data_IF_333712972842
#
_entry.id   IF_333712972842
#
_cell.length_a   1.000
_cell.length_b   1.000
_cell.length_c   1.000
_cell.angle_alpha   90.00
_cell.angle_beta   90.00
_cell.angle_gamma   90.00
#
_symmetry.space_group_name_H-M   'P 1'
#
loop_
_entity.id
_entity.type
_entity.pdbx_description
1 polymer ?
#
# COMPACT_ATOMS: atom_id res chain seq x y z
N UNK A 1 2.89 -2.12 -8.33
CA UNK A 1 1.72 -1.03 -8.18
C UNK A 1 1.61 -0.34 -9.11
N UNK A 2 0.77 0.39 -9.81
CA UNK A 2 -0.06 1.37 -10.39
C UNK A 2 -0.66 2.15 -9.43
N UNK A 3 0.46 3.07 -8.66
CA UNK A 3 -0.72 4.36 -7.42
C UNK A 3 -1.44 4.95 -8.12
N UNK A 4 -2.66 5.01 -8.70
CA UNK A 4 -3.71 6.13 -9.10
C UNK A 4 -4.14 7.37 -7.96
N UNK A 5 -4.02 8.40 -8.18
CA UNK A 5 -4.87 9.36 -7.79
C UNK A 5 -5.69 10.09 -8.64
N UNK A 6 -6.96 9.72 -7.81
CA UNK A 6 -8.25 10.58 -8.72
C UNK A 6 -8.70 11.85 -8.20
N UNK A 7 -8.68 12.73 -8.78
CA UNK A 7 -9.47 13.84 -8.83
C UNK A 7 -10.69 14.08 -9.15
N UNK A 8 -11.98 13.98 -8.17
CA UNK A 8 -13.27 14.41 -8.96
C UNK A 8 -13.62 16.23 -8.79
N UNK A 9 -13.69 16.91 -9.87
CA UNK A 9 -14.28 18.25 -9.71
C UNK A 9 -16.05 18.22 -10.54
N UNK A 10 -16.53 18.89 -9.74
CA UNK A 10 -17.83 19.18 -9.71
C UNK A 10 -18.09 20.49 -10.23
N UNK A 11 -19.07 20.93 -11.33
CA UNK A 11 -19.60 21.87 -11.19
C UNK A 11 -21.23 21.65 -10.72
N UNK A 12 -22.15 22.70 -10.50
CA UNK A 12 -23.47 22.71 -9.73
C UNK A 12 -24.55 22.23 -10.83
N UNK A 13 -24.18 22.14 -12.04
CA UNK A 13 -25.35 22.31 -13.32
C UNK A 13 -25.00 20.96 -13.94
N UNK A 14 -25.03 19.34 -13.15
CA UNK A 14 -24.69 17.83 -14.27
C UNK A 14 -23.20 17.87 -14.58
N UNK A 15 -22.63 17.17 -13.94
CA UNK A 15 -21.41 15.91 -14.56
C UNK A 15 -20.25 15.94 -13.65
N UNK A 16 -19.39 15.21 -13.32
CA UNK A 16 -18.36 15.50 -12.56
C UNK A 16 -16.98 14.66 -13.33
N UNK A 17 -15.78 15.30 -13.65
CA UNK A 17 -14.57 15.20 -13.99
C UNK A 17 -13.98 14.24 -13.77
N UNK A 18 -13.35 13.51 -14.03
CA UNK A 18 -12.40 12.63 -13.19
C UNK A 18 -11.49 12.80 -13.88
N UNK A 19 -10.13 13.32 -13.31
CA UNK A 19 -8.52 13.40 -13.80
C UNK A 19 -8.39 12.48 -12.42
N UNK A 20 -7.03 11.53 -13.41
CA UNK A 20 -6.18 10.78 -12.97
C UNK A 20 -4.25 11.39 -12.78
N UNK A 21 -4.12 11.32 -11.95
CA UNK A 21 -2.83 11.77 -11.59
C UNK A 21 -1.50 10.60 -11.00
N UNK A 22 -1.01 10.31 -12.03
CA UNK A 22 0.28 9.61 -11.81
C UNK A 22 1.49 9.85 -11.46
N UNK A 23 1.70 9.44 -10.11
CA UNK A 23 2.92 9.47 -9.54
C UNK A 23 4.21 9.69 -10.30
N UNK A 24 5.25 11.19 -10.08
CA UNK A 24 5.82 11.22 -11.22
C UNK A 24 7.57 10.71 -11.24
N UNK A 25 7.58 9.94 -10.02
CA UNK A 25 8.69 8.89 -9.99
C UNK A 25 8.22 7.67 -10.83
N UNK A 26 6.88 7.41 -11.38
CA UNK A 26 6.49 6.21 -12.13
C UNK A 26 6.02 6.49 -13.29
N UNK A 27 5.60 7.56 -14.32
CA UNK A 27 5.52 8.01 -15.79
C UNK A 27 6.08 9.38 -15.91
N UNK A 28 6.63 9.76 -17.07
CA UNK A 28 7.61 10.42 -17.40
C UNK A 28 7.37 12.27 -17.17
N UNK A 29 7.89 12.08 -17.41
CA UNK A 29 8.08 14.43 -17.04
C UNK A 29 7.51 14.81 -16.64
N UNK A 30 8.69 15.67 -15.36
CA UNK A 30 9.01 17.03 -15.09
C UNK A 30 9.93 16.54 -14.34
N UNK A 31 10.97 16.76 -14.78
CA UNK A 31 12.85 17.06 -14.02
C UNK A 31 12.38 18.40 -13.75
N UNK A 32 12.36 18.66 -12.32
CA UNK A 32 12.74 20.44 -11.88
C UNK A 32 14.40 20.20 -11.25
N UNK A 33 15.47 20.56 -11.25
CA UNK A 33 16.66 20.44 -10.93
C UNK A 33 16.34 21.09 -9.42
N UNK A 34 17.15 20.49 -8.30
CA UNK A 34 16.75 20.76 -7.09
C UNK A 34 18.01 21.78 -6.81
N UNK A 35 17.64 23.00 -5.97
CA UNK A 35 18.42 23.38 -4.83
C UNK A 35 18.36 22.56 -3.66
N UNK A 36 20.26 22.37 -3.03
CA UNK A 36 19.54 21.47 -2.25
C UNK A 36 19.74 21.31 -0.90
N UNK A 37 18.32 21.91 -0.67
CA UNK A 37 17.45 21.97 0.98
C UNK A 37 16.31 21.85 1.31
N UNK A 38 15.45 20.89 -0.13
CA UNK A 38 14.16 20.41 -0.11
C UNK A 38 13.71 18.90 0.06
N UNK A 39 12.91 19.06 1.25
CA UNK A 39 12.84 17.24 1.74
C UNK A 39 11.98 16.61 0.29
N UNK A 40 12.21 15.65 -0.60
CA UNK A 40 11.34 15.39 -1.59
C UNK A 40 9.70 14.66 -1.15
N UNK A 41 9.51 14.77 -0.04
CA UNK A 41 8.31 14.91 0.37
C UNK A 41 7.41 15.79 0.16
N UNK A 42 7.81 17.07 0.45
CA UNK A 42 6.88 18.01 -0.14
C UNK A 42 6.80 18.27 -1.81
N UNK A 43 7.55 18.01 -2.21
CA UNK A 43 8.26 17.94 -3.98
C UNK A 43 6.81 17.11 -4.57
N UNK A 44 6.02 15.68 -3.78
CA UNK A 44 4.77 15.54 -3.92
C UNK A 44 3.68 15.98 -4.27
N UNK A 45 3.61 16.53 -2.62
CA UNK A 45 2.14 17.26 -2.77
C UNK A 45 2.50 19.16 -3.35
N UNK A 46 3.58 18.91 -3.76
CA UNK A 46 4.28 20.11 -4.50
C UNK A 46 3.23 20.15 -5.76
N UNK A 47 3.80 18.75 -6.25
CA UNK A 47 3.41 18.49 -7.58
C UNK A 47 1.84 18.55 -7.88
N UNK A 48 1.52 17.80 -6.78
CA UNK A 48 -0.06 17.22 -6.93
C UNK A 48 -0.85 19.42 -6.75
N UNK A 49 -0.13 19.73 -6.20
CA UNK A 49 -0.30 21.73 -6.46
C UNK A 49 -0.47 21.89 -7.70
N UNK A 50 0.76 21.60 -8.65
CA UNK A 50 0.91 22.36 -9.51
C UNK A 50 0.16 21.52 -10.52
N UNK A 51 -0.21 20.39 -10.55
CA UNK A 51 -1.07 19.49 -11.43
C UNK A 51 -2.57 20.03 -10.98
N UNK A 52 -3.25 20.49 -10.13
CA UNK A 52 -4.52 21.25 -9.94
C UNK A 52 -4.61 22.62 -10.58
N UNK A 53 -3.70 23.18 -10.37
CA UNK A 53 -3.49 24.41 -11.10
C UNK A 53 -2.89 24.72 -12.64
N UNK A 54 -2.68 23.26 -13.67
CA UNK A 54 -2.32 23.35 -14.58
C UNK A 54 -3.70 22.66 -15.15
N UNK A 55 -4.47 22.25 -14.35
CA UNK A 55 -5.57 21.40 -15.05
C UNK A 55 -6.62 22.09 -14.86
N UNK A 56 -6.62 23.10 -13.36
CA UNK A 56 -7.19 24.38 -13.59
C UNK A 56 -7.59 25.43 -14.47
N UNK A 57 -6.15 25.65 -15.04
CA UNK A 57 -6.34 26.36 -16.00
C UNK A 57 -6.60 26.05 -17.19
N UNK A 58 -6.00 24.79 -17.57
CA UNK A 58 -6.54 24.07 -18.83
C UNK A 58 -7.76 23.61 -19.27
N UNK A 59 -8.73 23.88 -17.90
CA UNK A 59 -10.15 23.25 -18.20
C UNK A 59 -11.10 24.61 -17.86
N UNK A 60 -10.22 25.63 -17.81
CA UNK A 60 -11.21 27.12 -17.25
C UNK A 60 -11.56 26.81 -15.77
N UNK A 61 -11.59 26.19 -14.91
CA UNK A 61 -12.38 25.59 -13.57
C UNK A 61 -11.61 27.28 -12.63
N UNK A 62 -12.36 27.42 -11.95
CA UNK A 62 -12.53 28.07 -11.05
C UNK A 62 -13.05 28.12 -9.58
N UNK A 63 -13.15 29.06 -8.75
CA UNK A 63 -12.95 28.93 -7.29
C UNK A 63 -14.62 28.21 -7.07
N UNK A 64 -15.68 28.49 -8.29
CA UNK A 64 -16.93 27.67 -8.17
C UNK A 64 -16.56 26.16 -8.55
N UNK A 65 -15.52 25.35 -8.59
CA UNK A 65 -15.53 24.15 -9.21
C UNK A 65 -15.31 23.77 -7.61
N UNK A 66 -15.04 22.24 -7.07
CA UNK A 66 -15.29 21.93 -5.97
C UNK A 66 -14.08 20.42 -6.01
N UNK A 67 -12.76 20.71 -5.62
CA UNK A 67 -12.21 19.36 -5.83
C UNK A 67 -12.21 18.62 -4.71
N UNK A 68 -12.36 17.12 -5.17
CA UNK A 68 -12.66 15.96 -4.03
C UNK A 68 -10.93 14.91 -4.29
N UNK A 69 -10.22 14.96 -3.35
CA UNK A 69 -8.92 14.10 -4.09
C UNK A 69 -9.72 12.49 -3.28
N UNK A 70 -9.07 11.50 -4.48
CA UNK A 70 -9.51 10.03 -3.88
C UNK A 70 -7.76 8.89 -3.92
N UNK A 71 -7.48 8.02 -3.04
CA UNK A 71 -6.75 7.26 -3.14
C UNK A 71 -6.45 6.15 -2.46
N UNK A 72 -6.39 5.06 -2.92
CA UNK A 72 -5.56 3.90 -2.65
C UNK A 72 -4.60 3.77 -1.89
N UNK A 73 -4.14 2.65 -1.04
CA UNK A 73 -3.14 2.66 -0.32
C UNK A 73 -2.38 3.87 0.09
N UNK A 74 -0.83 3.58 -0.95
CA UNK A 74 0.10 4.85 -0.62
C UNK A 74 -0.34 6.22 -1.57
N UNK A 75 -1.81 6.10 -2.12
CA UNK A 75 -2.03 6.96 -3.42
C UNK A 75 -3.34 7.49 -1.80
N UNK A 76 -3.82 6.65 -1.10
CA UNK A 76 -5.31 6.87 -0.30
C UNK A 76 -4.10 8.10 1.01
N UNK A 77 -2.91 7.61 1.18
CA UNK A 77 -1.69 8.19 2.20
C UNK A 77 -1.64 9.95 1.49
N UNK A 78 -1.20 9.97 0.32
CA UNK A 78 -1.06 10.96 -0.59
C UNK A 78 -2.13 12.26 -0.90
N UNK A 79 -3.79 11.32 -0.56
CA UNK A 79 -4.76 11.93 -0.96
C UNK A 79 -5.06 12.61 0.58
N UNK A 80 -5.09 11.88 2.12
CA UNK A 80 -4.90 12.53 2.90
C UNK A 80 -4.19 13.74 3.47
N UNK A 81 -2.71 13.13 3.23
CA UNK A 81 -1.37 14.14 3.73
C UNK A 81 -2.07 15.78 2.48
N UNK A 82 -2.29 15.65 1.41
CA UNK A 82 -2.71 16.59 0.68
C UNK A 82 -3.63 17.93 0.76
N UNK A 83 -4.94 16.85 0.80
CA UNK A 83 -6.17 17.58 2.01
C UNK A 83 -5.55 17.96 3.27
N UNK A 84 -4.86 17.37 3.87
CA UNK A 84 -4.18 18.44 5.28
C UNK A 84 -3.04 19.93 5.27
N UNK A 85 -2.08 19.90 4.06
CA UNK A 85 -1.18 20.58 3.83
C UNK A 85 -1.50 21.64 2.78
N UNK A 86 -2.57 21.51 1.90
CA UNK A 86 -2.85 21.76 0.90
C UNK A 86 -5.23 22.51 0.76
N UNK A 87 -5.14 22.51 2.18
CA UNK A 87 -6.50 22.54 2.58
C UNK A 87 -7.18 23.87 1.47
N UNK A 88 -6.66 24.66 0.51
CA UNK A 88 -7.65 25.83 -0.17
C UNK A 88 -7.43 25.12 -1.52
N UNK A 89 -6.72 24.02 -2.19
CA UNK A 89 -6.77 23.50 -3.02
C UNK A 89 -7.95 22.33 -3.47
N UNK A 90 -8.02 21.46 -2.43
CA UNK A 90 -8.73 20.45 -2.49
C UNK A 90 -10.25 20.67 -0.94
N UNK A 91 -11.21 20.54 -1.57
CA UNK A 91 -12.24 20.77 -0.09
C UNK A 91 -11.98 19.67 0.55
N UNK A 92 -12.17 17.92 0.25
CA UNK A 92 -11.97 17.04 1.12
C UNK A 92 -10.69 15.90 0.26
N UNK A 93 -10.84 14.65 0.99
CA UNK A 93 -10.12 13.86 0.47
C UNK A 93 -10.59 12.15 1.29
N UNK A 94 -11.19 11.40 0.20
CA UNK A 94 -11.34 9.89 0.55
C UNK A 94 -10.25 9.14 0.51
N UNK A 95 -9.47 8.72 1.42
CA UNK A 95 -8.09 8.00 1.62
C UNK A 95 -8.10 6.23 2.43
N UNK A 96 -8.45 5.35 1.13
CA UNK A 96 -8.57 4.42 1.17
C UNK A 96 -7.47 3.19 1.40
N UNK A 97 -7.66 2.43 2.27
CA UNK A 97 -6.48 1.62 2.91
C UNK A 97 -5.64 2.19 3.08
N UNK A 98 -5.23 3.66 3.85
CA UNK A 98 -4.31 4.68 3.67
C UNK A 98 -3.20 4.22 4.72
N UNK A 99 -1.92 3.98 4.35
CA UNK A 99 -1.09 4.04 5.31
C UNK A 99 -0.19 4.73 5.73
N UNK A 100 -0.73 5.78 6.69
CA UNK A 100 -0.36 7.38 6.80
C UNK A 100 0.70 7.30 8.01
N UNK A 101 0.83 6.62 8.91
CA UNK A 101 1.60 5.97 9.94
C UNK A 101 2.75 5.29 9.59
N UNK A 102 3.87 5.89 9.39
CA UNK A 102 5.51 5.25 8.95
C UNK A 102 5.73 4.52 9.74
N UNK A 103 6.44 2.97 9.77
CA UNK A 103 6.82 2.53 10.68
C UNK A 103 8.20 1.54 10.15
N UNK A 104 9.33 1.32 10.91
CA UNK A 104 10.47 1.13 10.22
C UNK A 104 10.24 -0.81 10.17
N UNK A 105 9.82 -0.71 11.51
CA UNK A 105 9.71 -2.88 10.87
C UNK A 105 8.27 -2.65 10.84
N UNK A 106 7.61 -3.44 10.41
CA UNK A 106 6.10 -3.50 9.90
C UNK A 106 6.16 -5.13 10.25
N UNK A 107 6.69 -6.06 10.97
CA UNK A 107 5.94 -7.24 11.76
C UNK A 107 4.83 -7.97 11.64
N UNK A 108 3.98 -6.78 12.06
CA UNK A 108 2.34 -6.54 12.26
C UNK A 108 1.98 -6.68 11.30
N UNK A 109 2.19 -6.43 9.59
CA UNK A 109 1.59 -7.22 8.13
C UNK A 109 1.37 -8.58 8.15
N UNK A 110 2.82 -9.61 8.74
CA UNK A 110 2.18 -10.54 8.78
C UNK A 110 1.37 -11.05 9.58
N UNK A 111 0.91 -10.78 10.84
CA UNK A 111 -0.15 -11.11 11.50
C UNK A 111 -1.84 -10.69 10.87
N UNK A 112 -1.50 -10.11 9.98
CA UNK A 112 -3.10 -9.93 9.15
C UNK A 112 -3.48 -11.22 8.77
N UNK A 113 -2.58 -12.61 8.15
CA UNK A 113 -2.78 -13.77 8.20
C UNK A 113 -3.92 -14.23 9.45
N UNK A 114 -3.37 -14.20 10.76
CA UNK A 114 -3.56 -14.37 11.83
C UNK A 114 -5.42 -13.83 11.91
N UNK A 115 -5.07 -12.44 11.67
CA UNK A 115 -6.61 -11.56 11.36
C UNK A 115 -7.58 -12.19 10.72
N UNK A 116 -7.08 -12.99 9.75
CA UNK A 116 -7.98 -13.30 8.63
C UNK A 116 -9.10 -14.74 9.31
N UNK A 117 -8.46 -15.16 10.52
CA UNK A 117 -8.99 -16.37 11.16
C UNK A 117 -10.00 -15.66 12.20
N UNK A 118 -10.17 -14.19 12.38
CA UNK A 118 -11.05 -13.60 12.84
C UNK A 118 -12.95 -13.94 12.53
N UNK A 119 -12.61 -14.08 10.82
CA UNK A 119 -13.89 -14.12 10.13
C UNK A 119 -14.04 -15.31 9.89
N UNK A 120 -13.25 -16.38 9.62
CA UNK A 120 -13.61 -17.52 9.47
C UNK A 120 -13.01 -18.81 10.26
N UNK A 121 -13.99 -20.09 9.94
CA UNK A 121 -14.20 -20.97 10.97
C UNK A 121 -12.77 -21.87 10.93
N UNK A 122 -12.28 -22.99 11.56
CA UNK A 122 -11.49 -24.07 12.28
C UNK A 122 -10.18 -24.12 10.84
N UNK A 123 -11.04 -24.39 9.48
CA UNK A 123 -9.97 -24.32 8.81
C UNK A 123 -9.15 -23.38 7.98
N UNK A 124 -9.22 -22.19 8.60
CA UNK A 124 -7.99 -21.36 8.35
C UNK A 124 -7.12 -21.03 9.65
N UNK A 125 -7.35 -21.82 10.72
CA UNK A 125 -6.03 -22.20 11.49
C UNK A 125 -5.68 -23.21 11.21
N UNK A 126 -6.29 -24.23 10.30
CA UNK A 126 -5.77 -25.77 9.99
C UNK A 126 -4.62 -24.75 8.77
N UNK A 127 -5.24 -24.09 8.00
CA UNK A 127 -4.20 -24.03 6.66
C UNK A 127 -2.95 -23.33 7.27
N UNK A 128 -3.29 -21.96 8.26
CA UNK A 128 -2.19 -21.80 9.28
C UNK A 128 -1.30 -22.45 9.75
N UNK A 129 -1.55 -23.13 10.05
CA UNK A 129 -0.26 -24.31 10.55
C UNK A 129 0.02 -25.20 9.65
N UNK A 130 -0.48 -25.39 8.77
CA UNK A 130 0.59 -25.99 7.72
C UNK A 130 0.97 -25.10 6.80
N UNK A 131 0.90 -23.87 6.91
CA UNK A 131 1.84 -22.82 6.26
C UNK A 131 2.90 -22.47 7.05
N UNK A 132 2.39 -22.38 8.45
CA UNK A 132 3.86 -22.80 9.45
C UNK A 132 4.84 -23.63 9.30
N UNK A 133 3.84 -24.71 9.29
CA UNK A 133 5.01 -26.28 9.10
C UNK A 133 5.60 -25.99 7.87
N UNK A 134 5.37 -25.83 6.59
CA UNK A 134 5.57 -25.69 5.15
C UNK A 134 6.99 -24.53 5.39
N UNK A 135 7.00 -23.51 5.87
CA UNK A 135 7.92 -22.73 5.83
C UNK A 135 9.17 -22.74 6.89
N UNK A 136 9.02 -23.83 7.79
CA UNK A 136 9.54 -23.94 9.01
C UNK A 136 10.69 -25.09 8.33
N UNK A 137 9.88 -26.72 7.32
CA UNK A 137 10.31 -27.29 6.80
C UNK A 137 11.56 -27.02 5.83
N UNK A 138 10.99 -25.86 4.53
CA UNK A 138 12.06 -25.08 3.58
C UNK A 138 12.99 -24.81 4.57
N UNK A 139 13.41 -23.87 5.74
CA UNK A 139 14.21 -23.66 6.13
C UNK A 139 15.61 -24.70 6.89
N UNK A 140 14.45 -25.36 7.51
CA UNK A 140 15.49 -26.49 7.93
C UNK A 140 16.41 -27.12 6.57
N UNK A 141 15.88 -27.53 5.27
CA UNK A 141 16.06 -28.11 4.26
C UNK A 141 17.20 -27.07 3.72
N UNK A 142 17.18 -25.89 3.58
CA UNK A 142 18.13 -24.94 3.28
C UNK A 142 19.13 -24.24 4.44
N UNK A 143 19.01 -24.78 5.55
CA UNK A 143 20.29 -24.56 6.62
C UNK A 143 21.29 -26.00 6.95
N UNK A 144 20.08 -27.22 6.37
CA UNK A 144 21.15 -28.32 6.44
C UNK A 144 21.19 -28.63 5.02
N UNK A 145 21.96 -28.02 4.41
CA UNK A 145 22.53 -28.13 2.70
C UNK A 145 21.34 -28.61 1.82
N UNK A 146 20.55 -28.78 2.04
CA UNK A 146 19.55 -29.56 1.08
C UNK A 146 19.55 -28.47 -0.71
N UNK A 147 20.36 -27.51 -0.32
CA UNK A 147 19.39 -26.68 -1.33
C UNK A 147 19.32 -26.59 -2.47
N UNK A 148 20.17 -27.69 -3.43
CA UNK A 148 19.67 -28.26 -4.50
C UNK A 148 18.60 -28.90 -5.27
N UNK A 149 17.97 -29.35 -3.86
CA UNK A 149 16.88 -30.05 -3.44
C UNK A 149 15.39 -29.30 -3.82
N UNK A 150 15.60 -28.01 -2.48
CA UNK A 150 14.89 -27.37 -2.60
C UNK A 150 14.44 -26.53 -4.07
N UNK A 151 15.44 -25.96 -4.42
CA UNK A 151 15.91 -25.21 -5.87
C UNK A 151 14.83 -26.15 -6.70
N UNK A 152 14.78 -27.50 -6.99
CA UNK A 152 14.19 -28.20 -7.81
C UNK A 152 13.00 -28.52 -7.12
N UNK A 153 12.11 -28.49 -6.27
CA UNK A 153 10.70 -28.72 -5.69
C UNK A 153 10.29 -27.30 -5.84
N UNK A 154 10.54 -25.99 -5.38
CA UNK A 154 10.05 -24.61 -6.14
C UNK A 154 10.14 -24.43 -7.42
N UNK A 155 11.02 -25.37 -8.19
CA UNK A 155 11.27 -24.66 -9.75
C UNK A 155 12.23 -23.56 -9.82
N UNK A 156 13.02 -23.01 -8.90
CA UNK A 156 14.39 -22.19 -8.86
C UNK A 156 14.44 -21.96 -10.46
N UNK A 157 14.81 -20.95 -11.13
CA UNK A 157 16.19 -20.57 -12.24
C UNK A 157 17.33 -21.42 -12.40
N UNK A 158 17.84 -21.38 -10.64
CA UNK A 158 18.81 -21.88 -10.32
C UNK A 158 18.70 -22.19 -9.01
N UNK A 159 20.25 -22.81 -8.59
CA UNK A 159 20.32 -23.27 -7.36
C UNK A 159 20.75 -22.14 -6.33
N UNK A 160 20.47 -21.79 -4.87
CA UNK A 160 20.54 -20.66 -4.14
C UNK A 160 22.12 -20.46 -4.11
N UNK A 161 22.73 -19.77 -4.37
CA UNK A 161 24.48 -19.88 -4.45
C UNK A 161 25.10 -19.46 -2.99
N UNK A 162 24.33 -18.38 -2.28
CA UNK A 162 24.66 -17.95 -1.04
C UNK A 162 23.59 -17.81 -0.13
N UNK A 163 23.30 -17.41 1.27
CA UNK A 163 21.99 -16.93 2.29
C UNK A 163 21.43 -15.93 1.48
N UNK A 164 21.91 -15.08 0.51
CA UNK A 164 21.14 -14.10 0.22
C UNK A 164 20.19 -14.79 -0.64
N UNK A 165 20.49 -15.36 -1.52
CA UNK A 165 19.58 -15.90 -2.63
C UNK A 165 18.65 -17.44 -2.05
N UNK A 166 19.24 -17.26 -1.08
CA UNK A 166 18.12 -18.41 -0.07
C UNK A 166 16.96 -17.67 0.46
N UNK A 167 17.10 -16.56 1.34
CA UNK A 167 16.46 -15.69 1.49
C UNK A 167 15.47 -15.09 0.97
N UNK A 168 15.90 -14.72 -0.62
CA UNK A 168 15.05 -13.88 -2.03
C UNK A 168 13.97 -15.01 -2.54
N UNK A 169 14.42 -16.87 -2.13
CA UNK A 169 13.20 -17.77 -2.39
C UNK A 169 12.45 -17.29 -1.09
N UNK A 170 12.61 -17.49 0.21
CA UNK A 170 11.91 -17.45 1.40
C UNK A 170 11.09 -16.30 1.17
N UNK A 171 11.47 -15.10 0.59
CA UNK A 171 10.76 -14.10 0.91
C UNK A 171 9.78 -14.01 -0.54
N UNK A 172 10.00 -14.52 -1.76
CA UNK A 172 9.37 -15.05 -3.16
C UNK A 172 8.20 -16.03 -2.36
N UNK A 173 8.70 -16.81 -1.58
CA UNK A 173 7.71 -17.80 -1.28
C UNK A 173 6.27 -16.90 -0.52
N UNK A 174 7.26 -16.25 0.61
CA UNK A 174 5.92 -15.45 1.31
C UNK A 174 5.33 -14.05 0.86
N UNK A 175 5.87 -13.73 -0.03
CA UNK A 175 4.64 -12.86 -0.71
C UNK A 175 3.48 -13.38 -1.77
N UNK A 176 3.62 -14.64 -2.39
CA UNK A 176 2.75 -15.12 -2.69
C UNK A 176 1.48 -15.53 -1.53
N UNK A 177 1.31 -15.56 -0.23
CA UNK A 177 0.55 -15.38 0.61
C UNK A 177 0.19 -13.89 1.64
N UNK A 178 1.39 -13.26 1.24
CA UNK A 178 1.31 -11.85 1.53
C UNK A 178 0.42 -10.63 0.37
N UNK A 179 0.67 -11.28 -0.91
CA UNK A 179 0.14 -10.43 -2.22
C UNK A 179 -2.00 -11.44 -1.74
N UNK A 180 -1.64 -12.69 -1.58
CA UNK A 180 -3.49 -13.30 -1.83
C UNK A 180 -4.12 -12.52 -0.41
N UNK A 181 -3.78 -12.01 0.84
CA UNK A 181 -4.32 -11.85 1.80
C UNK A 181 -4.30 -10.29 1.74
N UNK A 182 -3.67 -9.68 1.25
CA UNK A 182 -3.71 -8.07 0.75
C UNK A 182 -4.81 -7.80 0.22
N UNK A 183 -4.99 -8.64 -1.01
CA UNK A 183 -6.07 -8.29 -2.11
C UNK A 183 -7.20 -9.59 -2.47
N UNK A 184 -7.36 -10.19 -1.48
CA UNK A 184 -8.07 -11.21 -1.20
C UNK A 184 -9.39 -10.76 -2.28
N UNK A 185 -9.74 -11.41 -3.49
CA UNK A 185 -10.71 -11.33 -4.30
C UNK A 185 -10.79 -10.14 -5.20
N UNK A 186 -10.22 -9.14 -4.91
CA UNK A 186 -9.78 -7.65 -5.49
C UNK A 186 -8.84 -7.81 -6.34
N UNK A 187 -9.22 -8.72 -7.22
CA UNK A 187 -8.64 -8.66 -8.88
C UNK A 187 -6.95 -9.79 -9.05
N UNK A 188 -6.65 -10.10 -7.68
CA UNK A 188 -5.82 -11.19 -7.59
C UNK A 188 -6.13 -12.64 -8.53
N UNK A 189 -5.09 -13.30 -8.89
CA UNK A 189 -5.04 -14.65 -9.25
C UNK A 189 -5.49 -15.73 -8.59
N UNK A 190 -5.83 -15.47 -6.83
CA UNK A 190 -6.24 -16.49 -6.17
C UNK A 190 -6.96 -15.85 -5.15
N UNK A 191 -7.95 -16.26 -4.34
CA UNK A 191 -8.30 -15.81 -2.72
C UNK A 191 -8.12 -16.73 -2.08
N UNK A 192 -7.88 -16.25 -0.90
CA UNK A 192 -7.56 -16.58 0.41
C UNK A 192 -8.20 -18.34 1.01
N UNK A 193 -9.06 -18.46 0.57
CA UNK A 193 -9.96 -19.97 0.43
C UNK A 193 -9.11 -20.65 -0.35
N UNK A 194 -9.01 -20.35 -1.79
CA UNK A 194 -8.18 -21.23 -2.42
C UNK A 194 -6.96 -21.40 -2.37
N UNK A 195 -5.89 -20.34 -1.96
CA UNK A 195 -4.95 -21.40 -1.42
C UNK A 195 -5.03 -21.71 -0.24
N UNK A 196 -5.54 -21.58 1.06
CA UNK A 196 -5.90 -22.50 2.13
C UNK A 196 -6.82 -23.82 1.65
N UNK A 197 -7.08 -23.94 0.40
CA UNK A 197 -7.39 -25.52 -0.20
C UNK A 197 -6.40 -25.71 -0.60
N UNK A 198 -5.67 -25.32 -1.21
CA UNK A 198 -4.22 -25.87 -1.62
C UNK A 198 -3.19 -26.42 -0.61
N UNK A 199 -3.03 -25.27 0.30
CA UNK A 199 -2.29 -26.10 1.32
C UNK A 199 -2.48 -26.99 1.85
N UNK A 200 -3.73 -27.25 2.46
CA UNK A 200 -4.30 -28.10 3.14
C UNK A 200 -4.35 -29.67 2.62
N UNK A 201 -4.65 -29.27 0.87
CA UNK A 201 -4.84 -30.86 0.48
C UNK A 201 -3.38 -31.22 -0.14
N UNK A 202 -2.91 -32.30 0.44
CA UNK A 202 -1.24 -32.38 0.25
C UNK A 202 -1.00 -33.36 -1.06
N UNK A 203 -2.17 -33.30 -2.26
CA UNK A 203 -2.12 -33.78 -3.19
C UNK A 203 -2.13 -32.70 -4.44
N UNK A 204 -2.13 -31.36 -4.21
CA UNK A 204 -1.87 -30.64 -5.28
C UNK A 204 -0.36 -29.60 -5.23
N UNK A 205 0.55 -29.50 -6.48
CA UNK A 205 1.58 -28.66 -6.13
C UNK A 205 1.09 -27.14 -6.79
N UNK A 206 1.29 -25.89 -6.09
CA UNK A 206 0.73 -24.64 -6.51
C UNK A 206 2.08 -24.49 -7.63
N UNK A 207 2.22 -24.28 -8.66
CA UNK A 207 2.70 -24.25 -9.35
C UNK A 207 2.02 -22.32 -9.67
N UNK A 208 3.26 -21.46 -9.73
CA UNK A 208 2.96 -20.15 -10.05
C UNK A 208 2.04 -19.95 -11.30
N UNK A 209 1.49 -19.04 -11.73
CA UNK A 209 1.06 -19.16 -13.30
C UNK A 209 1.17 -18.39 -13.81
N UNK A 210 2.32 -17.54 -13.36
CA UNK A 210 3.37 -16.44 -14.19
C UNK A 210 3.99 -17.39 -15.55
N UNK A 211 3.62 -16.30 -16.40
CA UNK A 211 4.25 -16.83 -17.59
C UNK A 211 5.97 -16.98 -17.65
N UNK A 212 6.89 -16.58 -16.32
CA UNK A 212 7.96 -16.81 -16.25
C UNK A 212 8.02 -18.10 -15.86
N UNK A 213 9.21 -18.92 -16.80
CA UNK A 213 9.51 -20.56 -16.94
C UNK A 213 9.94 -21.05 -15.77
N UNK A 214 10.21 -20.13 -14.57
CA UNK A 214 11.13 -20.73 -13.44
C UNK A 214 11.30 -19.16 -12.34
N UNK A 215 11.04 -19.90 -10.67
CA UNK A 215 11.24 -19.02 -10.09
C UNK A 215 12.87 -18.11 -9.94
N UNK A 216 12.94 -16.72 -9.99
CA UNK A 216 14.18 -16.18 -10.09
C UNK A 216 14.49 -15.68 -8.87
N UNK A 217 15.40 -15.82 -7.97
CA UNK A 217 16.01 -16.22 -6.34
C UNK A 217 17.17 -15.54 -6.44
N UNK A 218 17.88 -14.92 -7.63
CA UNK A 218 18.97 -14.31 -7.88
C UNK A 218 18.84 -13.16 -6.88
N UNK A 219 19.79 -12.88 -5.65
CA UNK A 219 19.75 -11.59 -4.89
C UNK A 219 20.70 -10.58 -5.92
N UNK A 220 21.70 -11.24 -6.48
CA UNK A 220 22.82 -10.09 -7.54
C UNK A 220 21.89 -9.85 -8.37
N UNK A 221 21.16 -10.44 -9.25
CA UNK A 221 20.19 -9.52 -10.47
C UNK A 221 18.86 -8.86 -9.61
N UNK A 222 18.36 -9.46 -8.60
CA UNK A 222 17.46 -8.33 -7.80
C UNK A 222 18.23 -7.18 -7.43
N UNK A 223 19.35 -6.79 -6.81
CA UNK A 223 20.37 -5.80 -6.88
C UNK A 223 20.24 -4.91 -7.99
N UNK A 224 20.84 -6.02 -8.83
CA UNK A 224 21.08 -5.26 -10.10
C UNK A 224 20.51 -4.46 -10.96
N UNK A 225 18.69 -5.15 -11.22
CA UNK A 225 17.52 -4.13 -11.63
C UNK A 225 17.24 -3.16 -10.83
N UNK A 226 17.68 -2.97 -9.67
CA UNK A 226 17.08 -2.24 -8.26
C UNK A 226 17.85 -0.90 -8.84
N UNK A 227 19.02 -1.35 -9.33
CA UNK A 227 20.17 -0.59 -9.69
C UNK A 227 19.97 0.59 -10.97
N UNK A 228 19.36 -0.09 -11.84
CA UNK A 228 19.27 0.69 -12.97
C UNK A 228 18.03 1.64 -12.62
N UNK A 229 18.87 2.43 -13.17
CA UNK A 229 17.68 4.27 -13.08
C UNK A 229 17.27 4.67 -14.44
N UNK A 230 17.42 3.19 -15.84
CA UNK A 230 16.54 4.17 -16.45
C UNK A 230 14.94 3.97 -16.83
N UNK A 231 14.85 4.96 -17.38
CA UNK A 231 13.05 4.91 -16.98
C UNK A 231 12.75 4.37 -18.07
N UNK A 232 12.92 2.86 -18.74
CA UNK A 232 12.59 2.27 -19.45
C UNK A 232 12.61 0.68 -18.80
N UNK A 233 13.55 0.75 -17.67
CA UNK A 233 13.48 -0.47 -16.16
C UNK A 233 11.63 -0.97 -15.83
N UNK A 234 12.08 -2.35 -16.02
CA UNK A 234 10.51 -2.96 -15.50
C UNK A 234 10.93 -2.73 -14.05
N UNK A 235 11.74 -2.57 -13.09
CA UNK A 235 11.97 -2.49 -12.01
C UNK A 235 12.10 -1.61 -11.34
N UNK A 236 11.98 0.11 -12.33
CA UNK A 236 11.17 1.25 -12.29
C UNK A 236 10.82 1.17 -10.47
N UNK A 237 9.53 1.00 -10.90
CA UNK A 237 8.33 1.22 -10.01
C UNK A 237 8.93 -0.07 -8.39
N UNK A 238 9.64 -0.59 -8.37
CA UNK A 238 10.24 -1.15 -7.42
C UNK A 238 11.28 -0.50 -6.46
N UNK A 239 12.48 0.07 -7.82
CA UNK A 239 13.34 0.75 -6.73
C UNK A 239 13.26 2.04 -6.37
N UNK A 240 11.98 2.53 -6.67
CA UNK A 240 11.20 4.32 -6.40
C UNK A 240 10.56 3.68 -5.02
N UNK A 241 9.95 3.00 -5.06
CA UNK A 241 9.01 2.33 -3.74
C UNK A 241 10.47 1.89 -2.74
N UNK A 242 11.31 1.15 -3.25
CA UNK A 242 12.54 1.13 -1.86
C UNK A 242 13.31 2.50 -1.71
N UNK A 243 13.42 3.71 -2.13
CA UNK A 243 13.59 4.51 -2.36
C UNK A 243 12.89 5.52 -1.11
N UNK A 244 11.91 5.28 -1.41
CA UNK A 244 10.33 5.66 -0.09
C UNK A 244 10.48 5.22 1.18
N UNK A 245 11.12 3.75 0.48
CA UNK A 245 11.03 3.09 2.30
C UNK A 245 11.94 3.73 3.16
N UNK A 246 13.19 3.50 1.92
CA UNK A 246 14.73 4.29 2.57
C UNK A 246 14.90 5.49 2.93
N UNK A 247 13.69 6.75 2.58
CA UNK A 247 13.85 7.70 3.16
C UNK A 247 12.76 8.35 4.22
N UNK A 248 11.86 7.76 3.82
CA UNK A 248 10.75 8.25 4.94
C UNK A 248 9.85 7.20 5.44
N UNK A 249 9.42 5.84 4.70
CA UNK A 249 8.25 5.30 5.50
C UNK A 249 8.79 4.28 6.46
N UNK A 250 10.00 3.28 5.78
CA UNK A 250 10.51 1.99 6.69
C UNK A 250 9.02 1.10 5.67
N UNK A 251 7.67 -0.11 6.39
CA UNK A 251 7.29 -0.23 6.12
C UNK A 251 7.92 -2.17 5.61
N UNK A 252 8.78 -2.53 5.94
CA UNK A 252 9.59 -4.01 5.99
C UNK A 252 8.91 -4.57 6.51
N UNK A 253 8.59 -5.81 6.00
CA UNK A 253 7.66 -6.57 6.48
C UNK A 253 8.32 -7.93 6.96
N UNK A 254 8.71 -7.65 8.10
CA UNK A 254 9.28 -8.42 8.87
C UNK A 254 8.74 -9.78 9.29
N UNK A 255 9.22 -10.70 9.59
CA UNK A 255 9.29 -11.96 10.49
C UNK A 255 9.96 -12.75 11.58
N UNK A 256 10.92 -11.50 12.24
CA UNK A 256 11.37 -11.58 13.73
C UNK A 256 10.67 -11.70 14.80
N UNK A 257 9.00 -11.74 14.86
CA UNK A 257 7.97 -11.68 15.74
C UNK A 257 7.46 -13.53 15.80
N UNK A 258 7.53 -14.31 16.71
CA UNK A 258 7.27 -15.62 16.76
C UNK A 258 5.87 -15.49 16.49
N UNK A 259 5.15 -14.25 15.99
CA UNK A 259 3.49 -14.50 15.54
C UNK A 259 3.73 -14.32 13.84
N UNK A 260 4.62 -14.14 13.22
CA UNK A 260 4.77 -14.51 11.81
C UNK A 260 4.88 -16.06 11.56
N UNK A 261 3.82 -16.49 10.13
CA UNK A 261 4.08 -17.36 10.30
C UNK A 261 4.96 -18.12 9.06
N UNK A 262 5.61 -17.13 8.42
CA UNK A 262 6.64 -17.65 7.80
C UNK A 262 8.18 -17.45 8.00
N UNK A 263 9.31 -17.56 7.60
CA UNK A 263 10.51 -17.80 7.62
C UNK A 263 10.91 -16.75 8.67
N UNK A 264 12.15 -16.91 9.85
CA UNK A 264 13.09 -15.95 10.52
C UNK A 264 13.81 -15.11 9.61
N UNK A 265 14.41 -15.76 8.88
CA UNK A 265 15.31 -15.30 8.01
C UNK A 265 14.73 -14.31 7.72
N UNK A 266 13.46 -13.37 7.17
CA UNK A 266 12.94 -12.49 6.58
C UNK A 266 13.16 -11.10 8.13
N UNK A 267 14.46 -10.79 8.38
CA UNK A 267 14.75 -9.87 8.87
C UNK A 267 14.64 -8.80 8.22
N UNK A 268 14.69 -7.62 9.51
CA UNK A 268 14.65 -5.97 9.58
C UNK A 268 16.45 -5.50 8.73
N UNK A 269 16.89 -6.59 9.28
CA UNK A 269 18.83 -6.07 8.91
C UNK A 269 19.16 -6.75 6.83
N UNK A 270 17.75 -7.59 6.47
CA UNK A 270 18.28 -7.64 5.30
C UNK A 270 17.80 -6.69 4.43
N UNK A 271 15.98 -6.53 4.67
CA UNK A 271 15.64 -5.36 3.97
C UNK A 271 16.20 -3.93 4.04
N UNK A 272 16.72 -3.46 5.10
CA UNK A 272 17.85 -2.47 5.29
C UNK A 272 18.60 -2.36 4.46
N UNK A 273 19.26 -3.36 4.16
CA UNK A 273 21.32 -3.29 4.04
C UNK A 273 21.04 -3.00 2.09
N UNK A 274 20.10 -2.88 1.74
CA UNK A 274 19.46 -2.44 0.55
C UNK A 274 19.62 -0.47 0.28
N UNK A 275 18.87 -0.46 1.64
CA UNK A 275 19.20 1.30 1.41
C UNK A 275 20.75 1.92 0.92
N UNK A 276 21.91 1.77 1.85
CA UNK A 276 23.21 1.63 1.50
C UNK A 276 23.61 1.94 0.76
N UNK A 277 23.15 -0.11 0.05
CA UNK A 277 23.62 -0.52 -1.17
C UNK A 277 23.30 -0.04 -2.42
N UNK A 278 21.62 0.35 -2.85
CA UNK A 278 21.45 0.99 -3.89
C UNK A 278 21.29 2.83 -3.53
N UNK A 279 21.38 3.44 -2.72
CA UNK A 279 20.99 4.70 -2.44
C UNK A 279 22.35 5.77 -1.54
N UNK A 280 23.18 4.63 -1.11
CA UNK A 280 24.07 5.57 0.14
C UNK A 280 23.58 5.54 1.03
N UNK A 281 22.11 5.51 1.44
CA UNK A 281 21.75 6.03 2.75
C UNK A 281 21.65 4.75 3.70
N UNK A 282 22.32 5.48 4.77
CA UNK A 282 22.86 4.67 6.15
C UNK A 282 21.21 4.29 6.68
N UNK A 283 21.78 2.94 7.05
CA UNK A 283 20.56 2.05 8.25
C UNK A 283 20.01 2.74 9.64
N UNK A 284 21.19 3.69 10.06
CA UNK A 284 21.10 4.42 11.28
C UNK A 284 20.35 5.65 10.89
N UNK A 285 20.00 6.19 10.00
CA UNK A 285 19.44 7.45 9.60
C UNK A 285 18.25 7.21 9.32
N UNK A 286 17.78 5.54 9.34
CA UNK A 286 15.82 5.84 8.67
C UNK A 286 15.03 5.62 10.16
N UNK A 287 15.32 5.47 11.30
CA UNK A 287 15.17 6.14 12.30
C UNK A 287 14.17 7.36 12.67
N UNK A 288 15.18 8.22 12.42
CA UNK A 288 14.78 9.44 12.25
C UNK A 288 13.94 10.25 11.42
N UNK A 289 14.26 10.00 10.23
CA UNK A 289 13.50 9.77 8.49
C UNK A 289 12.05 9.76 8.71
N UNK A 290 12.10 8.39 9.64
CA UNK A 290 10.52 7.70 9.89
C UNK A 290 10.15 8.74 10.56
N UNK A 291 10.58 8.83 11.89
CA UNK A 291 9.92 9.89 13.18
C UNK A 291 9.71 11.47 12.30
N UNK A 292 10.42 11.66 11.66
CA UNK A 292 10.19 12.90 10.87
C UNK A 292 8.87 12.63 9.70
N UNK A 293 8.78 11.78 9.59
CA UNK A 293 7.26 11.38 8.56
C UNK A 293 6.42 11.80 9.24
N UNK A 294 6.31 10.93 10.64
CA UNK A 294 5.25 10.66 11.75
C UNK A 294 4.65 12.09 12.14
N UNK A 295 5.90 13.38 12.41
CA UNK A 295 5.64 14.07 13.14
C UNK A 295 5.41 15.36 12.19
N UNK A 296 5.64 15.04 11.20
CA UNK A 296 4.89 16.27 9.86
C UNK A 296 3.79 15.82 9.14
N UNK A 297 3.39 14.64 9.25
CA UNK A 297 1.89 14.31 8.50
C UNK A 297 1.02 14.24 9.79
N UNK A 298 1.47 13.91 11.21
CA UNK A 298 0.62 13.39 11.83
C UNK A 298 0.09 11.65 12.45
N UNK A 299 0.96 10.83 11.28
CA UNK A 299 0.88 9.69 11.90
C UNK A 299 -0.60 8.96 11.46
N UNK A 300 -0.97 8.47 12.42
CA UNK A 300 -2.33 7.72 12.73
C UNK A 300 -3.53 8.53 13.68
N UNK A 301 -2.83 9.74 14.30
CA UNK A 301 -3.95 10.84 14.87
C UNK A 301 -3.51 12.24 14.12
N UNK A 302 -3.72 12.35 12.54
CA UNK A 302 -3.77 13.47 11.44
C UNK A 302 -4.53 14.14 12.34
N UNK A 303 -4.30 15.49 12.56
CA UNK A 303 -5.26 16.72 12.64
C UNK A 303 -5.69 16.98 11.54
N UNK A 304 -6.34 16.44 11.32
CA UNK A 304 -6.80 16.61 9.62
C UNK A 304 -7.89 16.76 9.39
N UNK A 305 -8.91 17.81 8.61
CA UNK A 305 -10.69 17.98 8.72
C UNK A 305 -10.93 18.06 7.12
N UNK A 306 -11.83 17.43 7.08
CA UNK A 306 -12.98 16.62 5.99
C UNK A 306 -11.99 15.62 5.28
N UNK A 307 -11.02 14.72 5.87
CA UNK A 307 -10.58 13.69 5.12
C UNK A 307 -11.68 12.39 5.76
N UNK A 308 -12.00 11.08 4.92
CA UNK A 308 -12.40 10.02 4.96
C UNK A 308 -11.55 8.90 5.05
N UNK A 309 -11.08 8.46 6.35
CA UNK A 309 -10.19 7.18 5.85
C UNK A 309 -11.36 5.72 6.19
N UNK A 310 -10.88 4.79 4.81
CA UNK A 310 -11.62 3.84 4.87
C UNK A 310 -11.02 2.90 4.51
N UNK A 311 -10.86 2.04 5.77
CA UNK A 311 -9.81 0.43 5.78
C UNK A 311 -10.80 -0.64 5.42
N UNK A 312 -10.30 -2.03 5.07
CA UNK A 312 -11.07 -3.39 5.01
C UNK A 312 -10.09 -4.02 6.79
N UNK A 313 -11.11 -4.87 6.85
CA UNK A 313 -10.74 -5.54 7.89
C UNK A 313 -9.76 -6.86 8.00
N UNK A 314 -10.06 -7.35 7.03
CA UNK A 314 -8.72 -8.03 6.51
C UNK A 314 -7.49 -7.71 5.59
N UNK A 315 -7.31 -6.22 5.78
CA UNK A 315 -6.15 -5.20 4.90
C UNK A 315 -5.11 -5.39 6.03
N UNK A 316 -3.65 -6.03 5.80
CA UNK A 316 -2.97 -5.72 6.94
C UNK A 316 -2.92 -4.56 7.15
N UNK A 317 -2.59 -3.34 5.81
CA UNK A 317 -2.33 -2.05 5.77
C UNK A 317 -3.39 -1.33 7.03
N UNK A 318 -4.37 -2.30 7.61
CA UNK A 318 -5.14 -0.77 8.02
C UNK A 318 -4.50 -0.85 9.74
N UNK A 319 -3.50 -1.77 10.13
CA UNK A 319 -2.42 -1.68 11.62
C UNK A 319 -1.68 0.25 11.09
N UNK A 320 -1.03 0.70 10.29
CA UNK A 320 -0.87 1.80 9.64
C UNK A 320 -1.52 2.96 9.03
N UNK A 321 -3.06 2.40 9.47
CA UNK A 321 -3.95 4.01 8.98
C UNK A 321 -4.76 4.19 10.20
N UNK A 322 -5.57 5.30 9.94
CA UNK A 322 -6.55 5.64 11.01
C UNK A 322 -7.82 5.31 11.29
N UNK A 323 -7.87 4.50 11.89
CA UNK A 323 -8.70 3.47 12.61
C UNK A 323 -9.58 3.74 14.10
N UNK A 324 -11.13 3.85 14.19
CA UNK A 324 -11.43 4.65 14.97
C UNK A 324 -10.89 3.86 16.17
N UNK A 325 -10.75 4.97 17.51
CA UNK A 325 -10.53 4.58 18.74
C UNK A 325 -12.41 4.79 19.51
N UNK A 326 -12.84 3.81 19.98
CA UNK A 326 -13.88 3.68 20.38
C UNK A 326 -14.58 4.94 21.68
N UNK A 327 -13.57 6.15 21.66
CA UNK A 327 -14.08 7.10 22.29
C UNK A 327 -14.24 8.27 21.88
N UNK A 328 -15.28 8.82 21.64
CA UNK A 328 -15.83 10.36 21.92
C UNK A 328 -15.25 11.61 21.17
N UNK A 329 -16.20 12.10 20.48
CA UNK A 329 -16.33 13.45 20.48
C UNK A 329 -15.06 14.85 20.13
N UNK A 330 -14.62 14.53 19.45
CA UNK A 330 -14.00 15.46 18.35
C UNK A 330 -14.28 15.73 16.93
N UNK A 331 -14.81 16.74 16.10
CA UNK A 331 -15.06 16.77 14.72
C UNK A 331 -13.76 16.78 13.81
N UNK A 332 -12.68 15.54 13.95
CA UNK A 332 -11.56 14.75 13.62
C UNK A 332 -11.77 13.43 13.03
N UNK A 333 -10.81 13.34 11.63
CA UNK A 333 -11.14 12.36 10.84
C UNK A 333 -12.17 11.40 11.03
N UNK A 334 -13.06 11.54 10.35
CA UNK A 334 -14.02 10.59 9.87
C UNK A 334 -13.60 9.27 9.56
N UNK A 335 -14.01 8.00 9.50
CA UNK A 335 -13.65 6.58 9.28
C UNK A 335 -14.25 5.90 8.96
N UNK A 336 -14.47 4.97 7.77
CA UNK A 336 -15.45 4.06 7.44
C UNK A 336 -14.45 2.64 7.75
N UNK A 337 -15.18 1.43 8.63
CA UNK A 337 -14.27 0.13 9.01
C UNK A 337 -15.53 -0.65 7.82
N UNK A 338 -14.75 -1.94 7.00
CA UNK A 338 -15.39 -2.57 6.14
C UNK A 338 -14.83 -3.91 6.50
N UNK A 339 -15.38 -4.58 7.67
CA UNK A 339 -15.04 -5.63 8.23
C UNK A 339 -14.73 -6.92 7.21
N UNK A 340 -15.15 -7.30 6.22
CA UNK A 340 -14.88 -8.56 4.97
C UNK A 340 -14.31 -8.03 3.76
N UNK A 341 -13.67 -7.17 3.71
CA UNK A 341 -13.09 -6.96 2.86
C UNK A 341 -11.53 -6.25 2.71
N UNK A 342 -10.82 -6.45 1.48
CA UNK A 342 -9.11 -6.53 1.25
C UNK A 342 -8.92 -4.84 1.33
N UNK A 343 -7.48 -4.84 0.80
CA UNK A 343 -6.76 -3.82 0.52
C UNK A 343 -7.99 -3.01 -0.76
N UNK A 344 -8.34 -1.56 -0.62
CA UNK A 344 -8.79 -0.60 -1.43
C UNK A 344 -10.27 -0.99 -2.10
N UNK A 345 -10.97 -2.45 -1.31
CA UNK A 345 -11.82 -2.88 -2.06
C UNK A 345 -12.99 -1.67 -2.37
N UNK A 346 -13.11 -1.02 -1.64
CA UNK A 346 -13.94 0.35 -2.05
C UNK A 346 -13.88 1.10 -3.08
N UNK A 347 -13.13 0.91 -3.83
CA UNK A 347 -12.10 1.37 -5.12
C UNK A 347 -12.19 0.40 -6.29
N UNK A 348 -12.51 -0.58 -6.52
CA UNK A 348 -13.02 -1.64 -7.37
C UNK A 348 -13.64 -0.95 -8.15
N UNK A 349 -14.40 -1.63 -8.91
CA UNK A 349 -15.26 -1.59 -9.86
C UNK A 349 -16.83 -2.26 -9.35
N UNK A 350 -17.66 -2.09 -9.35
CA UNK A 350 -18.73 -2.55 -8.56
C UNK A 350 -19.15 -3.92 -9.51
N UNK A 351 -19.13 -5.09 -8.63
CA UNK A 351 -19.67 -6.25 -9.27
C UNK A 351 -21.37 -6.32 -8.23
N UNK A 352 -21.70 -7.39 -9.03
CA UNK A 352 -23.14 -8.38 -8.41
C UNK A 352 -23.34 -8.61 -7.14
N UNK A 353 -21.91 -9.63 -7.15
CA UNK A 353 -21.58 -10.21 -6.32
C UNK A 353 -20.93 -9.41 -5.34
N UNK A 354 -20.75 -8.43 -5.21
CA UNK A 354 -20.28 -7.30 -3.91
C UNK A 354 -20.90 -7.80 -2.62
N UNK A 355 -19.60 -7.88 -1.66
CA UNK A 355 -20.38 -8.14 -0.17
C UNK A 355 -21.24 -6.55 0.13
N UNK A 356 -22.53 -7.35 1.05
CA UNK A 356 -23.39 -5.78 1.68
C UNK A 356 -22.95 -5.15 2.33
N UNK A 357 -22.01 -5.28 3.08
CA UNK A 357 -20.84 -4.49 3.83
C UNK A 357 -20.14 -3.57 2.69
N UNK A 358 -19.42 -3.59 1.59
CA UNK A 358 -18.40 -3.56 0.79
C UNK A 358 -20.06 -2.09 -0.41
N UNK A 359 -21.28 -3.04 -0.36
CA UNK A 359 -22.25 -2.05 -0.86
C UNK A 359 -22.71 -0.80 0.20
N UNK A 360 -22.79 -1.16 1.37
CA UNK A 360 -23.40 -0.27 2.30
C UNK A 360 -21.88 1.13 2.80
N UNK A 361 -20.66 0.52 2.94
CA UNK A 361 -19.68 1.23 2.39
C UNK A 361 -19.36 2.54 1.67
N UNK A 362 -19.33 1.99 0.41
CA UNK A 362 -19.98 2.85 -0.71
C UNK A 362 -20.43 3.71 -1.10
N UNK A 363 -22.29 3.45 -0.22
CA UNK A 363 -23.35 4.04 -0.38
C UNK A 363 -22.63 5.35 0.93
N UNK A 364 -21.55 4.55 1.64
CA UNK A 364 -21.66 6.08 2.98
C UNK A 364 -20.86 7.17 2.33
N UNK A 365 -19.77 6.29 1.59
CA UNK A 365 -18.67 7.45 0.87
C UNK A 365 -19.45 8.29 -0.10
N UNK A 366 -20.53 7.73 -0.40
CA UNK A 366 -20.88 8.59 -1.91
C UNK A 366 -21.80 9.65 -0.84
N UNK A 367 -22.54 9.27 0.23
CA UNK A 367 -23.19 10.35 1.06
C UNK A 367 -22.23 11.78 1.86
N UNK A 368 -21.12 10.91 2.48
CA UNK A 368 -19.99 11.41 2.49
C UNK A 368 -19.54 13.30 1.91
N UNK A 369 -19.00 12.36 0.34
CA UNK A 369 -19.02 13.25 -0.32
C UNK A 369 -20.17 14.11 -0.95
N UNK A 370 -21.32 13.86 -1.07
CA UNK A 370 -22.06 14.49 -1.48
C UNK A 370 -22.13 15.96 -0.52
N UNK A 371 -22.53 15.32 0.88
CA UNK A 371 -22.33 16.40 1.97
C UNK A 371 -21.17 17.21 1.86
N UNK A 372 -20.16 16.98 1.55
CA UNK A 372 -19.02 17.90 1.30
C UNK A 372 -19.34 18.88 0.32
N UNK A 373 -19.55 18.11 -0.81
CA UNK A 373 -19.96 18.94 -2.18
C UNK A 373 -21.21 19.87 -2.02
N UNK A 374 -22.18 19.90 -1.03
CA UNK A 374 -23.04 20.27 -0.69
C UNK A 374 -22.58 22.25 0.19
N UNK A 375 -22.10 21.30 0.93
CA UNK A 375 -21.55 22.81 2.27
C UNK A 375 -20.50 23.24 1.34
N UNK A 376 -19.60 23.02 0.24
CA UNK A 376 -18.69 23.65 -0.14
C UNK A 376 -19.43 24.70 -0.99
N UNK A 377 -20.55 24.39 -1.78
CA UNK A 377 -21.30 25.15 -2.76
C UNK A 377 -22.34 26.17 -1.61
N UNK A 378 -22.97 25.98 -0.13
CA UNK A 378 -23.38 26.66 0.47
C UNK A 378 -21.79 28.10 1.13
N UNK A 379 -20.97 27.15 1.59
CA UNK A 379 -19.67 28.46 2.05
C UNK A 379 -19.13 29.28 0.77
N UNK A 380 -19.39 28.74 -0.56
CA UNK A 380 -19.11 29.88 -1.64
C UNK A 380 -20.39 30.91 -2.00
N UNK A 381 -21.32 30.51 -1.86
CA UNK A 381 -22.63 31.09 -1.22
C UNK A 381 -22.45 32.63 -0.79
N UNK A 382 -22.35 32.38 0.13
CA UNK A 382 -21.99 32.78 1.62
C UNK A 382 -21.01 34.26 1.57
N UNK A 383 -20.04 33.74 0.81
CA UNK A 383 -18.34 34.54 0.77
C UNK A 383 -19.00 35.22 -0.69
N UNK A 384 -20.05 35.01 -1.72
CA UNK A 384 -20.54 36.45 -2.62
C UNK A 384 -21.77 37.47 -2.22
N UNK A 385 -22.21 37.01 -1.07
CA UNK A 385 -23.13 37.95 -0.60
C UNK A 385 -22.33 39.05 0.35
N UNK A 386 -21.27 38.75 0.79
CA UNK A 386 -20.48 39.90 1.66
C UNK A 386 -19.59 40.88 0.46
#
# INVERSE_FOLDING_TARGET
>A
MRFFLKFLCLNVLLRCSLMEWEHNIFVRRFFCPSPKNQTHKAMRLADLAVFHQYISQSFNLSHRNTWISFGGSYSGALSAWFRGKFPHLVYGAVASSAPVKAKLDFSAYNNALNSCVKFTLIFFLQCLAVVQEAFAAVEVALMGGNVSQVAVDFGCCQIPKDPDDQIELMQNLADIFMGTVQYNEEGVLMSINELCGLMTNKSEIYRSTSEEPCLDISHEKAVKDLMDTSLHSSRRAARQWTYQTCTEFGFYQTCEDATCPFSGMLTLQVDTQLCPLLFGISQHSLPARITFTNTYYGGDKPHTYRVLYVNGGIDPWQELSVVQDRTEEEEEAQTIFIEDTAHCADMTSRRVTDRRSLKKARKEIENHVARWLKTAAQEKMEKRGV
#
